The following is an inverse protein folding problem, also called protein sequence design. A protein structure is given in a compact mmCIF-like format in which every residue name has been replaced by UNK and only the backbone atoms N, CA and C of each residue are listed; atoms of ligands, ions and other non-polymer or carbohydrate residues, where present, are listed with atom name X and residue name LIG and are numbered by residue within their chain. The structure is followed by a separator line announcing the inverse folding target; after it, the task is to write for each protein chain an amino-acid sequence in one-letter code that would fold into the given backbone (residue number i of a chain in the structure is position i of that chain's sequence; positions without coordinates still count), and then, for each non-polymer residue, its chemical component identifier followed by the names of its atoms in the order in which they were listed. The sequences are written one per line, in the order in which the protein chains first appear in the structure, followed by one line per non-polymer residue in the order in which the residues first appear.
data_IF_839451531011
#
_entry.id   IF_839451531011
#
_cell.length_a   1.000
_cell.length_b   1.000
_cell.length_c   1.000
_cell.angle_alpha   90.00
_cell.angle_beta   90.00
_cell.angle_gamma   90.00
#
_symmetry.space_group_name_H-M   'P 1'
#
loop_
_entity.id
_entity.type
_entity.pdbx_description
1 polymer ?
#
# COMPACT_ATOMS: atom_id res chain seq x y z
N UNK A 1 16.37 27.75 -5.89
CA UNK A 1 17.09 26.76 -5.02
C UNK A 1 16.80 25.45 -4.51
N UNK A 2 17.29 24.77 -4.87
CA UNK A 2 17.51 23.28 -4.19
C UNK A 2 18.70 22.83 -3.44
N UNK A 3 18.38 22.68 -2.44
CA UNK A 3 19.85 22.16 -1.37
C UNK A 3 20.25 20.68 -1.70
N UNK A 4 18.80 20.06 -1.65
CA UNK A 4 18.89 18.60 -1.74
C UNK A 4 18.33 17.67 -2.37
N UNK A 5 17.95 16.61 -2.98
CA UNK A 5 17.29 15.78 -3.79
C UNK A 5 17.27 14.41 -3.66
N UNK A 6 16.48 13.46 -4.15
CA UNK A 6 16.33 12.30 -4.40
C UNK A 6 15.73 11.66 -5.55
N UNK A 7 16.42 11.18 -6.16
CA UNK A 7 16.01 10.84 -7.88
C UNK A 7 15.52 9.66 -8.14
N UNK A 8 14.49 9.15 -8.09
CA UNK A 8 13.68 7.69 -8.24
C UNK A 8 14.15 7.28 -9.94
N UNK A 9 13.46 7.76 -10.50
CA UNK A 9 13.71 7.88 -11.81
C UNK A 9 13.24 9.23 -12.69
N UNK A 10 13.04 8.76 -14.26
CA UNK A 10 12.44 10.07 -14.98
C UNK A 10 10.55 10.71 -14.25
N UNK A 11 10.93 11.38 -14.12
CA UNK A 11 9.15 12.60 -13.50
C UNK A 11 9.18 11.95 -11.81
N UNK A 12 10.15 11.41 -10.90
CA UNK A 12 9.64 10.86 -10.08
C UNK A 12 11.02 10.99 -8.76
N UNK A 13 10.92 12.29 -8.66
CA UNK A 13 11.67 13.09 -7.21
C UNK A 13 11.12 13.80 -6.59
N UNK A 14 12.28 13.88 -5.27
CA UNK A 14 11.73 14.76 -4.26
C UNK A 14 12.88 15.80 -4.24
N UNK A 15 12.48 17.10 -3.88
CA UNK A 15 13.23 17.78 -3.90
C UNK A 15 12.93 18.92 -2.68
N UNK A 16 14.34 18.97 -1.75
CA UNK A 16 14.31 20.06 -0.80
C UNK A 16 14.59 21.67 -0.94
N UNK A 17 13.86 22.99 -0.94
CA UNK A 17 13.79 23.45 -1.48
C UNK A 17 14.12 24.96 -0.48
N UNK A 18 14.95 25.73 -0.64
CA UNK A 18 15.06 26.62 -0.01
C UNK A 18 14.92 28.39 -0.51
N UNK A 19 14.71 28.70 -1.66
CA UNK A 19 14.38 29.56 -2.55
C UNK A 19 13.70 29.12 -3.95
N UNK A 20 12.45 30.00 -3.41
CA UNK A 20 11.60 29.85 -4.15
C UNK A 20 11.01 30.86 -5.13
N UNK A 21 11.70 31.31 -6.27
CA UNK A 21 12.09 32.93 -7.28
C UNK A 21 12.24 34.07 -6.35
N UNK A 22 13.35 33.69 -5.45
CA UNK A 22 13.26 34.71 -4.77
C UNK A 22 13.40 34.78 -2.97
N UNK A 23 12.07 34.19 -2.65
CA UNK A 23 11.82 33.84 -1.75
C UNK A 23 12.47 32.63 -0.50
N UNK A 24 12.92 33.03 0.23
CA UNK A 24 13.33 31.83 1.24
C UNK A 24 12.47 31.01 1.81
N UNK A 25 12.26 29.78 1.70
CA UNK A 25 11.21 28.77 2.29
C UNK A 25 12.34 27.71 2.44
N UNK A 26 11.37 26.81 3.56
CA UNK A 26 11.74 25.40 4.03
C UNK A 26 10.69 24.87 3.66
N UNK A 27 10.67 24.03 2.09
CA UNK A 27 9.36 23.08 1.98
C UNK A 27 10.48 22.23 0.87
N UNK A 28 9.50 20.49 1.11
CA UNK A 28 9.42 19.42 0.03
C UNK A 28 8.65 19.54 -1.26
N UNK A 29 9.10 19.33 -2.08
CA UNK A 29 8.42 19.42 -3.18
C UNK A 29 8.39 17.72 -4.08
N UNK A 30 7.38 17.27 -4.18
CA UNK A 30 7.10 15.60 -3.88
C UNK A 30 6.52 15.95 -6.05
N UNK A 31 7.33 14.97 -6.50
CA UNK A 31 6.80 14.91 -8.16
C UNK A 31 6.68 13.40 -8.01
N UNK A 32 5.71 13.42 -8.63
CA UNK A 32 5.41 11.64 -9.31
C UNK A 32 5.68 10.56 -8.41
N UNK A 33 5.75 10.90 -6.97
CA UNK A 33 6.24 9.60 -5.71
C UNK A 33 4.85 8.81 -5.69
N UNK A 34 4.94 7.94 -4.92
CA UNK A 34 3.72 7.41 -4.30
C UNK A 34 2.84 8.23 -3.52
N UNK A 35 3.89 8.63 -2.43
CA UNK A 35 3.30 9.22 -1.22
C UNK A 35 2.60 10.34 -1.64
N UNK A 36 2.29 10.73 -2.28
CA UNK A 36 1.37 12.01 -2.79
C UNK A 36 0.32 11.14 -3.29
N UNK A 37 0.43 9.77 -3.85
CA UNK A 37 -1.29 9.40 -4.57
C UNK A 37 -1.99 9.09 -3.37
N UNK A 38 -3.26 9.29 -4.29
CA UNK A 38 -4.56 8.94 -3.85
C UNK A 38 -4.68 7.30 -2.98
N UNK A 39 -3.49 6.43 -3.76
CA UNK A 39 -3.46 5.48 -3.14
C UNK A 39 -2.96 5.36 -1.69
N UNK A 40 -2.03 6.10 -1.36
CA UNK A 40 -1.58 6.05 -0.26
C UNK A 40 -2.26 6.32 1.05
N UNK A 41 -2.80 5.65 1.85
CA UNK A 41 -3.60 5.49 3.10
C UNK A 41 -3.27 7.23 3.68
N UNK A 42 -4.47 7.63 4.48
CA UNK A 42 -4.21 8.91 4.52
C UNK A 42 -3.80 8.88 5.67
N UNK A 43 -3.97 8.59 6.86
CA UNK A 43 -3.21 7.87 7.95
C UNK A 43 -1.89 8.04 8.15
N UNK A 44 -1.70 7.68 7.28
CA UNK A 44 0.40 7.07 7.36
C UNK A 44 1.22 8.43 5.99
N UNK A 45 0.40 9.19 5.60
CA UNK A 45 1.23 10.15 4.64
C UNK A 45 2.02 11.11 5.38
N UNK A 46 1.67 11.31 6.92
CA UNK A 46 2.53 12.28 7.55
C UNK A 46 3.57 11.40 8.17
N UNK A 47 3.65 10.27 8.21
CA UNK A 47 4.52 9.47 8.54
C UNK A 47 5.49 9.22 7.98
N UNK A 48 5.30 9.18 6.47
CA UNK A 48 6.14 8.55 5.26
C UNK A 48 6.73 9.72 4.70
N UNK A 49 6.14 10.43 4.83
CA UNK A 49 6.78 11.89 4.77
C UNK A 49 7.94 12.55 6.09
N UNK A 50 7.54 12.55 6.79
CA UNK A 50 8.23 13.11 8.15
C UNK A 50 9.80 11.99 7.51
N UNK A 51 9.21 10.48 7.62
CA UNK A 51 10.92 9.83 7.15
C UNK A 51 11.68 10.13 6.13
N UNK A 52 10.92 10.53 5.04
CA UNK A 52 11.64 11.32 3.88
C UNK A 52 12.53 12.23 3.98
N UNK A 53 11.71 13.39 4.71
CA UNK A 53 12.24 14.88 4.95
C UNK A 53 13.61 14.17 5.96
N UNK A 54 13.31 13.51 6.93
CA UNK A 54 14.38 13.26 7.61
C UNK A 54 15.96 12.47 7.40
N UNK A 55 15.34 11.59 6.04
CA UNK A 55 16.04 11.07 5.50
C UNK A 55 17.48 12.45 4.23
N UNK A 56 16.46 12.73 4.10
CA UNK A 56 17.34 13.75 2.79
C UNK A 56 17.48 14.76 4.11
N UNK A 57 17.52 15.54 5.45
CA UNK A 57 17.99 16.34 5.74
C UNK A 57 19.07 15.74 6.68
N UNK A 58 18.65 14.97 7.31
CA UNK A 58 19.98 14.16 7.90
C UNK A 58 21.41 13.07 7.43
N UNK A 59 21.05 12.53 5.91
CA UNK A 59 21.67 11.30 5.92
C UNK A 59 22.07 10.43 6.52
N UNK A 60 21.20 10.01 7.52
CA UNK A 60 21.38 8.65 8.81
C UNK A 60 20.53 7.70 8.56
N UNK A 61 21.28 6.69 8.36
CA UNK A 61 20.46 5.45 7.93
C UNK A 61 20.04 5.01 9.57
N UNK A 62 20.44 5.29 9.98
CA UNK A 62 20.02 4.91 11.92
C UNK A 62 19.10 5.23 12.32
N UNK A 63 18.94 6.68 12.24
CA UNK A 63 17.61 7.66 12.51
C UNK A 63 16.32 7.20 11.42
N UNK A 64 16.83 7.36 10.24
CA UNK A 64 15.97 7.12 9.55
C UNK A 64 15.56 5.59 9.14
N UNK A 65 15.80 4.48 9.38
CA UNK A 65 15.26 3.27 10.30
C UNK A 65 14.58 3.02 11.25
N UNK A 66 15.33 3.81 12.40
CA UNK A 66 14.35 3.68 13.35
C UNK A 66 12.77 4.10 13.04
N UNK A 67 12.39 5.56 12.36
CA UNK A 67 11.75 5.94 12.68
C UNK A 67 10.41 5.24 11.53
N UNK A 68 10.80 4.29 10.51
CA UNK A 68 10.75 3.18 9.48
C UNK A 68 9.98 2.32 10.54
N UNK A 69 10.94 1.81 11.28
CA UNK A 69 10.31 0.73 11.71
C UNK A 69 9.04 1.07 13.36
N UNK A 70 9.08 1.87 13.33
CA UNK A 70 7.82 2.63 14.36
C UNK A 70 6.69 3.04 13.24
N UNK A 71 6.86 3.27 12.35
CA UNK A 71 5.79 3.42 11.50
C UNK A 71 5.52 2.11 11.09
N UNK A 72 6.10 0.75 10.85
CA UNK A 72 5.41 -0.08 11.23
C UNK A 72 4.75 -0.86 12.19
N UNK A 73 5.26 -0.44 13.59
CA UNK A 73 4.26 -0.78 14.54
C UNK A 73 3.09 0.22 14.53
N UNK A 74 2.82 1.28 14.04
CA UNK A 74 1.73 1.75 14.00
C UNK A 74 0.75 1.36 12.98
N UNK A 75 1.51 1.19 12.26
CA UNK A 75 0.59 0.39 10.60
C UNK A 75 -0.10 -0.53 10.96
N UNK A 76 0.09 -1.62 12.05
CA UNK A 76 -0.57 -2.79 12.68
C UNK A 76 -1.36 -2.62 13.60
N UNK A 77 -1.56 -1.68 14.02
CA UNK A 77 -2.23 -0.43 15.21
C UNK A 77 -3.75 -0.11 14.40
N UNK A 78 -3.62 -0.18 13.17
CA UNK A 78 -4.66 0.44 12.18
C UNK A 78 -5.69 -0.01 11.87
N UNK A 79 -6.86 0.45 11.46
CA UNK A 79 -7.96 -0.01 11.07
C UNK A 79 -8.10 -0.43 10.26
N UNK A 80 -8.38 -1.22 9.61
CA UNK A 80 -8.61 -1.83 7.85
C UNK A 80 -8.89 -0.92 6.91
N UNK A 81 -9.94 0.09 7.24
CA UNK A 81 -10.77 1.05 6.37
C UNK A 81 -9.40 2.40 6.84
N UNK A 82 -8.47 2.12 7.43
CA UNK A 82 -7.08 3.30 6.92
C UNK A 82 -6.23 2.40 6.25
N UNK A 83 -6.00 1.53 5.90
CA UNK A 83 -4.81 0.60 5.25
C UNK A 83 -5.44 -0.03 3.92
N UNK A 84 -6.87 -0.31 3.80
CA UNK A 84 -7.41 -0.31 2.60
C UNK A 84 -7.37 0.17 1.70
N UNK A 85 -6.43 -0.22 0.04
CA UNK A 85 -6.68 0.46 -0.80
C UNK A 85 -7.93 0.28 -1.23
N UNK A 86 -7.94 1.83 -2.16
CA UNK A 86 -8.91 2.42 -2.73
C UNK A 86 -8.91 2.92 -4.25
N UNK A 87 -9.98 1.81 -4.70
CA UNK A 87 -9.34 2.01 -6.14
C UNK A 87 -11.21 2.12 -7.25
N UNK A 88 -11.03 2.39 -8.33
CA UNK A 88 -12.26 3.28 -9.24
C UNK A 88 -12.43 1.46 -9.90
N UNK A 89 -13.58 1.26 -9.88
CA UNK A 89 -14.19 -0.16 -11.01
C UNK A 89 -14.18 0.45 -12.04
N UNK A 90 -14.10 0.89 -12.78
CA UNK A 90 -14.38 1.72 -14.35
C UNK A 90 -14.96 0.70 -15.08
N UNK A 91 -14.45 -0.28 -14.67
CA UNK A 91 -14.72 -1.65 -16.48
C UNK A 91 -14.82 -3.12 -15.16
N UNK A 92 -15.60 -2.61 -14.66
CA UNK A 92 -16.12 -4.19 -13.57
C UNK A 92 -17.25 -5.08 -14.69
N UNK A 93 -16.59 -6.35 -14.85
CA UNK A 93 -17.27 -6.84 -15.66
C UNK A 93 -16.77 -8.69 -14.86
N UNK A 94 -17.82 -9.28 -15.18
CA UNK A 94 -17.82 -10.88 -14.25
C UNK A 94 -17.74 -11.38 -15.76
N UNK A 95 -17.80 -11.06 -16.89
CA UNK A 95 -17.17 -11.81 -17.75
C UNK A 95 -16.06 -10.86 -18.64
N UNK A 96 -14.70 -11.62 -19.22
CA UNK A 96 -13.90 -11.24 -19.94
C UNK A 96 -14.00 -10.64 -21.34
N UNK A 97 -14.30 -9.05 -21.71
CA UNK A 97 -14.42 -8.88 -22.71
C UNK A 97 -12.86 -9.11 -24.01
N UNK A 98 -11.96 -9.59 -23.62
CA UNK A 98 -10.81 -9.94 -25.04
C UNK A 98 -11.54 -12.04 -25.05
N UNK A 99 -11.74 -12.51 -23.99
CA UNK A 99 -11.63 -13.87 -24.10
C UNK A 99 -13.18 -14.48 -23.99
N UNK A 100 -14.00 -13.84 -23.73
CA UNK A 100 -15.51 -14.56 -23.01
C UNK A 100 -15.28 -15.19 -21.80
N UNK A 101 -14.47 -15.63 -21.30
CA UNK A 101 -14.23 -16.25 -20.33
C UNK A 101 -15.05 -15.57 -18.81
N UNK A 102 -16.20 -16.29 -18.34
CA UNK A 102 -16.83 -16.02 -16.78
C UNK A 102 -16.14 -16.06 -15.79
N UNK A 103 -16.43 -15.23 -14.70
CA UNK A 103 -15.81 -15.51 -13.31
C UNK A 103 -17.02 -16.32 -13.15
N UNK A 104 -16.75 -17.66 -12.18
CA UNK A 104 -17.46 -18.93 -11.71
C UNK A 104 -17.26 -19.06 -10.39
N UNK A 105 -18.49 -18.99 -9.51
CA UNK A 105 -18.08 -19.01 -7.79
C UNK A 105 -16.45 -18.45 -7.14
N UNK A 106 -15.84 -18.77 -7.21
CA UNK A 106 -14.46 -17.73 -6.20
C UNK A 106 -13.83 -18.29 -7.23
N UNK A 107 -13.57 -18.48 -8.33
CA UNK A 107 -12.86 -18.27 -9.99
C UNK A 107 -12.80 -16.93 -10.62
N UNK A 108 -11.99 -16.09 -11.13
CA UNK A 108 -11.96 -15.45 -12.01
C UNK A 108 -11.30 -15.46 -13.63
N UNK A 109 -11.66 -14.71 -14.30
CA UNK A 109 -10.93 -14.77 -15.32
C UNK A 109 -9.48 -14.37 -15.09
N UNK A 110 -8.82 -14.82 -16.72
CA UNK A 110 -7.06 -14.70 -16.16
C UNK A 110 -7.04 -13.11 -16.80
N UNK A 111 -5.93 -12.38 -15.86
CA UNK A 111 -6.09 -10.68 -16.47
C UNK A 111 -6.75 -10.08 -15.59
N UNK A 112 -8.28 -10.16 -15.16
CA UNK A 112 -8.83 -9.44 -14.34
C UNK A 112 -8.24 -8.89 -13.15
N UNK A 113 -8.17 -7.47 -13.18
CA UNK A 113 -7.35 -6.35 -12.04
C UNK A 113 -7.84 -6.63 -10.60
N UNK A 114 -6.91 -7.16 -9.80
CA UNK A 114 -7.15 -7.38 -8.21
C UNK A 114 -8.51 -6.52 -7.78
N UNK A 115 -8.38 -4.96 -8.14
CA UNK A 115 -9.37 -4.67 -7.35
C UNK A 115 -10.81 -4.97 -7.53
N UNK A 116 -11.07 -5.03 -9.11
CA UNK A 116 -12.11 -5.75 -9.96
C UNK A 116 -12.52 -7.22 -9.27
N UNK A 117 -11.45 -8.38 -8.95
CA UNK A 117 -11.47 -9.90 -8.40
C UNK A 117 -11.91 -9.40 -6.89
N UNK A 118 -11.35 -8.49 -6.28
CA UNK A 118 -11.95 -8.54 -4.55
C UNK A 118 -13.32 -7.76 -4.88
N UNK A 119 -13.97 -7.26 -5.57
CA UNK A 119 -15.22 -6.58 -5.85
C UNK A 119 -15.86 -7.69 -6.32
N UNK A 120 -15.79 -8.64 -7.04
CA UNK A 120 -16.68 -9.96 -7.68
C UNK A 120 -16.47 -10.82 -6.13
N UNK A 121 -15.26 -10.97 -5.80
CA UNK A 121 -15.34 -11.51 -4.39
C UNK A 121 -16.92 -11.34 -3.05
N UNK A 122 -16.74 -10.00 -3.10
CA UNK A 122 -17.60 -9.64 -2.25
C UNK A 122 -18.95 -9.61 -2.63
N UNK A 123 -19.25 -9.14 -4.00
CA UNK A 123 -20.60 -9.02 -4.58
C UNK A 123 -21.29 -10.82 -3.93
N UNK A 124 -20.09 -11.93 -4.78
CA UNK A 124 -20.62 -13.50 -4.88
C UNK A 124 -21.14 -13.84 -3.71
N UNK A 125 -19.93 -13.68 -2.30
CA UNK A 125 -20.24 -13.49 -0.89
C UNK A 125 -21.72 -12.86 -0.60
N UNK A 126 -21.37 -11.77 -0.53
CA UNK A 126 -23.08 -10.84 0.06
C UNK A 126 -24.49 -11.69 -0.98
N UNK A 127 -24.28 -12.25 -2.22
CA UNK A 127 -25.35 -13.25 -2.93
C UNK A 127 -25.62 -14.38 -1.83
N UNK A 128 -24.61 -15.52 -1.78
CA UNK A 128 -24.22 -16.69 -1.44
C UNK A 128 -24.48 -16.53 0.37
N UNK A 129 -24.60 -15.33 0.69
CA UNK A 129 -25.27 -15.26 2.46
C UNK A 129 -25.99 -14.56 2.65
N UNK A 130 -26.65 -14.12 1.18
CA UNK A 130 -28.03 -13.39 1.16
C UNK A 130 -27.77 -12.08 2.16
N UNK A 131 -26.70 -11.35 2.02
CA UNK A 131 -26.54 -10.04 2.46
C UNK A 131 -26.68 -8.73 1.46
N UNK A 132 -27.44 -9.10 0.07
CA UNK A 132 -27.23 -7.78 -0.30
C UNK A 132 -28.41 -7.33 -0.04
N UNK A 133 -29.46 -7.11 1.08
CA UNK A 133 -30.39 -6.18 1.78
C UNK A 133 -29.71 -5.21 2.76
N UNK A 134 -28.24 -5.90 3.08
CA UNK A 134 -27.90 -5.11 4.40
C UNK A 134 -26.42 -4.61 3.31
N UNK A 135 -26.21 -4.88 2.56
CA UNK A 135 -24.69 -4.57 2.00
C UNK A 135 -25.07 -3.84 0.80
N UNK A 136 -24.49 -2.91 0.26
CA UNK A 136 -24.75 -2.67 -1.10
C UNK A 136 -23.70 -3.37 -1.84
N UNK A 137 -23.58 -3.88 -3.12
CA UNK A 137 -23.19 -4.54 -3.94
C UNK A 137 -21.99 -3.29 -4.78
N UNK A 138 -21.33 -3.69 -5.19
CA UNK A 138 -20.62 -3.23 -6.09
C UNK A 138 -20.45 -2.99 -7.43
N UNK A 139 -20.88 -1.82 -7.78
CA UNK A 139 -21.15 -1.54 -9.27
C UNK A 139 -20.24 -1.10 -10.67
N UNK A 140 -20.40 -1.08 -11.72
CA UNK A 140 -19.26 -0.15 -12.31
C UNK A 140 -19.49 0.78 -12.20
N UNK A 141 -18.48 1.79 -12.09
CA UNK A 141 -18.19 2.84 -11.91
C UNK A 141 -17.66 3.20 -10.30
N UNK A 142 -18.27 2.44 -9.62
CA UNK A 142 -18.22 2.37 -8.09
C UNK A 142 -16.48 2.49 -7.61
N UNK A 143 -16.57 3.12 -6.19
CA UNK A 143 -15.08 2.53 -5.63
C UNK A 143 -15.16 1.59 -4.92
N UNK A 144 -14.32 1.12 -4.99
CA UNK A 144 -14.28 -0.39 -4.09
C UNK A 144 -12.94 -0.21 -2.95
N UNK A 145 -12.73 -0.49 -1.73
CA UNK A 145 -12.00 -0.74 -1.03
C UNK A 145 -11.75 -2.14 -1.12
N UNK A 146 -10.45 -2.76 -0.89
CA UNK A 146 -10.06 -4.12 -0.82
C UNK A 146 -8.10 -4.06 -0.63
N UNK A 147 -8.61 -5.48 0.40
CA UNK A 147 -7.08 -5.66 0.99
C UNK A 147 -6.78 -6.89 0.40
N UNK A 148 -4.99 -7.28 1.29
CA UNK A 148 -4.90 -8.74 0.82
C UNK A 148 -5.33 -9.57 2.03
N UNK A 149 -6.31 -11.36 1.69
CA UNK A 149 -6.45 -11.76 2.29
C UNK A 149 -5.03 -12.38 2.88
N UNK A 150 -4.78 -13.09 4.34
CA UNK A 150 -4.29 -14.15 4.90
C UNK A 150 -5.01 -15.77 4.10
N UNK A 151 -3.64 -16.33 3.66
CA UNK A 151 -3.96 -17.57 3.74
C UNK A 151 -3.42 -18.46 4.32
N UNK A 152 -3.98 -20.10 4.36
CA UNK A 152 -5.21 -20.15 3.89
C UNK A 152 -6.57 -19.64 4.13
N UNK A 153 -7.39 -19.18 3.97
CA UNK A 153 -8.85 -19.19 4.17
C UNK A 153 -10.10 -20.14 3.46
N UNK A 154 -10.92 -20.00 4.31
CA UNK A 154 -12.37 -20.92 3.69
C UNK A 154 -12.64 -20.60 2.18
N UNK A 155 -11.90 -19.69 1.41
CA UNK A 155 -12.61 -19.71 0.09
C UNK A 155 -11.74 -19.68 -0.83
N UNK A 156 -10.55 -19.53 -0.48
CA UNK A 156 -9.23 -19.51 -1.07
C UNK A 156 -8.63 -18.24 -1.96
N UNK A 157 -9.33 -17.20 -1.28
CA UNK A 157 -8.87 -15.80 -2.23
C UNK A 157 -7.80 -15.06 -1.81
N UNK A 158 -7.14 -14.82 -2.60
CA UNK A 158 -5.95 -14.37 -2.25
C UNK A 158 -5.87 -12.24 -1.70
N UNK A 159 -7.51 -11.70 -2.52
CA UNK A 159 -7.94 -10.54 -1.87
C UNK A 159 -9.25 -10.31 -1.62
N UNK A 160 -9.91 -9.57 -0.68
CA UNK A 160 -11.65 -8.92 -0.55
C UNK A 160 -11.91 -7.67 -0.51
N UNK A 161 -12.70 -7.51 -1.55
CA UNK A 161 -13.31 -5.86 -1.14
C UNK A 161 -14.41 -5.90 -0.26
N UNK A 162 -15.15 -4.56 -0.08
CA UNK A 162 -15.89 -4.09 0.58
C UNK A 162 -16.34 -2.43 -0.52
N UNK A 163 -17.59 -2.08 -0.30
CA UNK A 163 -17.50 -0.81 -0.74
C UNK A 163 -17.65 0.43 0.43
N UNK A 164 -18.60 0.27 1.06
CA UNK A 164 -18.80 1.48 2.69
C UNK A 164 -17.95 0.74 3.75
N UNK A 165 -17.99 -0.41 4.92
CA UNK A 165 -17.71 -0.92 5.37
C UNK A 165 -17.51 -2.68 5.17
N UNK A 166 -16.59 -3.51 5.92
CA UNK A 166 -16.11 -4.46 5.33
C UNK A 166 -17.56 -5.28 6.63
N UNK A 167 -18.15 -6.41 6.01
CA UNK A 167 -19.33 -7.02 6.58
C UNK A 167 -18.66 -7.83 7.59
N UNK A 168 -19.36 -7.47 8.75
CA UNK A 168 -19.06 -8.60 10.18
C UNK A 168 -19.24 -9.99 9.95
N UNK A 169 -20.25 -10.24 9.33
CA UNK A 169 -20.13 -11.89 9.04
C UNK A 169 -19.10 -12.30 7.98
N UNK A 170 -18.12 -11.48 7.48
CA UNK A 170 -16.85 -11.76 7.03
C UNK A 170 -15.91 -12.37 7.74
N UNK A 171 -16.19 -11.41 8.77
CA UNK A 171 -14.83 -11.20 9.55
C UNK A 171 -14.29 -12.34 10.12
N UNK A 172 -14.75 -13.48 10.53
CA UNK A 172 -14.37 -14.87 11.01
C UNK A 172 -13.81 -16.05 9.95
N UNK A 173 -13.48 -15.53 9.23
CA UNK A 173 -13.47 -16.62 7.77
C UNK A 173 -12.33 -15.37 6.63
N UNK A 174 -12.25 -14.12 6.69
CA UNK A 174 -11.73 -13.64 6.55
C UNK A 174 -10.45 -12.42 6.62
N UNK A 175 -9.44 -11.98 7.01
CA UNK A 175 -8.67 -11.53 7.71
C UNK A 175 -7.93 -11.18 7.08
N UNK A 176 -7.16 -9.81 6.94
CA UNK A 176 -6.35 -9.04 6.48
C UNK A 176 -4.82 -9.55 6.80
N UNK A 177 -4.30 -9.81 5.59
CA UNK A 177 -2.53 -10.00 5.76
C UNK A 177 -1.51 -8.80 5.77
N UNK A 178 -1.84 -7.75 6.99
CA UNK A 178 -1.58 -6.92 7.22
C UNK A 178 0.20 -6.78 7.21
N UNK A 179 1.18 -8.11 6.96
CA UNK A 179 2.49 -8.16 6.58
C UNK A 179 2.82 -7.72 4.94
N UNK A 180 1.59 -8.64 4.21
CA UNK A 180 1.60 -8.34 2.86
C UNK A 180 0.93 -6.99 2.20
N UNK A 181 -0.03 -5.85 3.39
CA UNK A 181 -0.59 -5.07 2.60
C UNK A 181 1.11 -4.24 3.14
N UNK A 182 1.24 -4.02 3.95
CA UNK A 182 2.73 -3.14 4.40
C UNK A 182 3.53 -3.29 3.57
N UNK A 183 4.02 -4.44 3.07
CA UNK A 183 4.56 -4.79 1.72
C UNK A 183 4.71 -4.11 0.62
N UNK A 184 3.40 -4.06 0.15
CA UNK A 184 2.61 -3.07 -1.26
C UNK A 184 2.42 -1.79 -0.89
N UNK A 185 2.02 -1.24 0.65
CA UNK A 185 1.89 0.02 0.27
C UNK A 185 2.86 0.70 0.67
N UNK A 186 4.16 0.27 1.66
CA UNK A 186 5.22 1.10 2.32
C UNK A 186 6.49 0.63 1.74
N UNK A 187 6.44 -0.86 2.27
CA UNK A 187 7.70 -1.03 1.95
C UNK A 187 8.33 -1.47 0.71
N UNK A 188 7.76 -1.03 -0.76
CA UNK A 188 8.16 -1.21 -1.57
C UNK A 188 8.41 0.32 -2.47
N UNK A 189 7.72 1.46 -1.69
CA UNK A 189 8.20 2.60 -2.02
C UNK A 189 9.51 3.13 -1.02
N UNK A 190 9.76 2.54 0.28
CA UNK A 190 11.44 3.06 1.04
C UNK A 190 12.49 2.25 0.48
N UNK A 191 12.02 1.00 0.05
CA UNK A 191 12.94 -0.27 -1.13
C UNK A 191 13.51 0.54 -2.02
N UNK A 192 13.05 1.29 -2.72
CA UNK A 192 13.21 2.76 -4.23
C UNK A 192 13.67 3.42 -3.31
N UNK A 193 13.44 4.50 -2.41
CA UNK A 193 13.90 5.49 -1.46
C UNK A 193 15.66 5.29 -1.12
N UNK A 194 15.57 3.87 -0.43
CA UNK A 194 17.08 3.08 0.25
C UNK A 194 17.61 3.04 -0.35
N UNK A 195 17.41 2.40 -1.62
CA UNK A 195 18.68 2.29 -2.94
C UNK A 195 19.09 3.10 -3.71
N UNK A 196 18.26 4.73 -4.36
CA UNK A 196 18.51 5.69 -4.68
C UNK A 196 19.64 6.82 -3.62
N UNK A 197 19.58 6.26 -2.59
CA UNK A 197 20.59 7.13 -1.58
C UNK A 197 21.35 6.02 -1.14
N UNK A 198 21.82 4.37 -1.74
CA UNK A 198 22.54 3.59 -1.62
C UNK A 198 22.33 2.78 -0.12
N UNK A 199 21.58 3.11 0.69
CA UNK A 199 21.28 2.27 1.36
C UNK A 199 20.86 0.90 1.04
N UNK A 200 20.19 -0.26 2.22
CA UNK A 200 19.57 -1.57 1.47
C UNK A 200 18.73 -1.16 2.64
N UNK A 201 16.99 -1.21 2.34
CA UNK A 201 15.91 -1.22 3.04
C UNK A 201 15.65 -2.81 3.29
N UNK A 202 15.68 -2.90 4.81
CA UNK A 202 15.54 -4.53 5.41
C UNK A 202 14.12 -3.80 6.10
N UNK A 203 13.33 -5.17 5.65
CA UNK A 203 11.93 -5.44 6.52
C UNK A 203 12.05 -5.47 7.63
N UNK A 204 10.80 -4.59 8.12
CA UNK A 204 11.00 -4.58 9.91
C UNK A 204 10.94 -6.07 10.63
N UNK A 205 11.90 -6.75 11.95
CA UNK A 205 12.14 -7.67 12.59
C UNK A 205 12.73 -8.58 11.55
N UNK A 206 13.57 -8.36 10.43
CA UNK A 206 14.33 -8.87 10.05
C UNK A 206 15.89 -8.53 10.68
N UNK A 207 16.11 -9.89 11.56
CA UNK A 207 17.68 -10.14 12.29
C UNK A 207 18.63 -9.22 11.18
N UNK A 208 19.67 -8.49 12.08
CA UNK A 208 20.69 -7.96 11.26
C UNK A 208 21.20 -9.32 11.76
N UNK A 209 21.48 -10.21 10.83
CA UNK A 209 22.72 -10.99 10.39
C UNK A 209 24.33 -10.26 10.57
N UNK A 210 24.53 -9.53 11.87
CA UNK A 210 25.61 -9.10 11.58
C UNK A 210 26.88 -10.09 11.23
N UNK A 211 27.87 -9.32 10.13
CA UNK A 211 29.08 -10.42 9.35
C UNK A 211 29.34 -10.37 10.74
N UNK A 212 30.09 -11.48 11.14
CA UNK A 212 31.30 -11.69 12.13
C UNK A 212 32.60 -10.69 11.92
N UNK A 213 32.71 -10.70 10.55
CA UNK A 213 33.09 -9.89 9.51
C UNK A 213 33.45 -8.30 10.59
N UNK A 214 32.14 -7.70 10.44
CA UNK A 214 32.01 -6.66 10.99
C UNK A 214 31.90 -6.25 12.23
N UNK A 215 32.32 -7.27 12.97
CA UNK A 215 32.37 -7.36 14.57
C UNK A 215 33.55 -7.00 14.77
N UNK A 216 34.26 -7.92 13.63
CA UNK A 216 35.99 -7.79 14.10
C UNK A 216 36.89 -6.91 12.88
N UNK A 217 35.87 -5.72 12.95
CA UNK A 217 36.85 -4.47 12.11
C UNK A 217 36.72 -3.35 13.30
N UNK A 218 36.94 -3.81 14.66
CA UNK A 218 37.67 -2.86 15.58
C UNK A 218 39.11 -2.87 15.86
#
# INVERSE_FOLDING_TARGET
ICSRGVFLQKKRYILHILDDEGISVDKFKYTGVEVVRSTMPKALKPHVKNIIETMIHTKDYNTTNKLFNEMYELFDTLSLDDIAFVMGCKSYSTISQNTGEECNNFKTYKGMPIHAKSAYYYNHLLEKQNLTNKYESVSSGDKVRYFYCKQPNKYGIGSMGYKYNFPKEFSNDIHPDREKMFEKIIFSVFERLYEAVGWKCRKPGEMVQTDLFDLLKL
#
